data_IF_616831500777
#
_entry.id   IF_616831500777
#
_cell.length_a   1.000
_cell.length_b   1.000
_cell.length_c   1.000
_cell.angle_alpha   90.00
_cell.angle_beta   90.00
_cell.angle_gamma   90.00
#
_symmetry.space_group_name_H-M   'P 1'
#
loop_
_entity.id
_entity.type
_entity.pdbx_description
1 polymer ?
#
# COMPACT_ATOMS: atom_id res chain seq x y z
N UNK A 1 2.18 -16.29 -1.80
CA UNK A 1 1.21 -15.75 -0.90
C UNK A 1 0.29 -15.81 -1.54
N UNK A 2 -0.71 -16.92 -1.62
CA UNK A 2 -2.35 -17.13 -2.11
C UNK A 2 -3.06 -16.29 -2.47
N UNK A 3 -3.93 -16.81 -3.31
CA UNK A 3 -4.91 -15.92 -3.28
C UNK A 3 -6.22 -15.79 -2.25
N UNK A 4 -6.04 -16.33 -1.73
CA UNK A 4 -6.85 -16.35 -0.23
C UNK A 4 -6.57 -14.78 0.79
N UNK A 5 -5.24 -14.84 0.96
CA UNK A 5 -4.20 -13.92 1.64
C UNK A 5 -4.23 -12.47 0.89
N UNK A 6 -3.82 -12.79 -0.39
CA UNK A 6 -4.33 -11.47 -1.09
C UNK A 6 -5.57 -11.09 -0.79
N UNK A 7 -7.09 -11.59 -1.23
CA UNK A 7 -8.29 -11.52 -0.76
C UNK A 7 -8.52 -10.49 0.58
N UNK A 8 -7.92 -11.36 1.48
CA UNK A 8 -7.96 -10.94 2.88
C UNK A 8 -7.42 -9.75 2.91
N UNK A 9 -5.86 -9.11 2.25
CA UNK A 9 -5.62 -7.93 2.50
C UNK A 9 -5.94 -6.55 1.69
N UNK A 10 -6.64 -6.92 0.28
CA UNK A 10 -7.28 -6.14 -0.61
C UNK A 10 -8.25 -5.90 0.17
N UNK A 11 -9.11 -6.11 1.10
CA UNK A 11 -10.77 -5.80 1.65
C UNK A 11 -10.08 -5.19 2.93
N UNK A 12 -8.74 -5.76 3.89
CA UNK A 12 -8.57 -5.17 4.61
C UNK A 12 -8.44 -3.29 4.07
N UNK A 13 -7.46 -3.45 3.92
CA UNK A 13 -6.97 -1.87 2.65
C UNK A 13 -8.31 -1.22 2.16
N UNK A 14 -9.36 -1.99 1.42
CA UNK A 14 -10.63 -1.30 1.32
C UNK A 14 -11.07 -0.60 2.31
N UNK A 15 -11.53 -1.61 3.34
CA UNK A 15 -12.22 -1.14 4.68
C UNK A 15 -11.80 0.18 5.23
N UNK A 16 -10.40 0.58 5.15
CA UNK A 16 -9.44 1.84 5.80
C UNK A 16 -9.86 2.68 4.41
N UNK A 17 -9.53 2.43 3.75
CA UNK A 17 -10.26 3.63 2.70
C UNK A 17 -11.37 4.38 2.89
N UNK A 18 -12.32 3.24 3.24
CA UNK A 18 -13.57 3.24 3.38
C UNK A 18 -14.24 4.58 4.28
N UNK A 19 -13.05 4.08 5.56
CA UNK A 19 -13.20 4.17 6.53
C UNK A 19 -12.92 5.72 6.66
N UNK A 20 -11.49 6.24 5.88
CA UNK A 20 -11.05 7.78 5.87
C UNK A 20 -12.31 8.50 5.23
N UNK A 21 -12.40 7.60 3.72
CA UNK A 21 -13.45 8.60 3.03
C UNK A 21 -14.57 8.76 3.47
N UNK A 22 -15.46 8.32 5.19
CA UNK A 22 -16.55 8.72 5.82
C UNK A 22 -16.29 9.45 6.75
N UNK A 23 -14.81 9.53 7.44
CA UNK A 23 -14.27 10.74 8.35
C UNK A 23 -13.87 11.87 7.90
N UNK A 24 -13.58 12.16 5.98
CA UNK A 24 -13.44 12.72 5.15
C UNK A 24 -14.65 13.74 5.46
N UNK A 25 -15.63 12.99 5.06
CA UNK A 25 -17.00 13.79 4.57
C UNK A 25 -17.92 14.08 6.18
N UNK A 26 -17.59 13.62 7.39
CA UNK A 26 -17.94 14.32 8.47
C UNK A 26 -17.05 15.11 9.17
N UNK A 27 -16.02 15.89 8.63
CA UNK A 27 -15.34 16.96 9.13
C UNK A 27 -15.82 18.34 8.43
N UNK A 28 -16.03 19.06 9.41
CA UNK A 28 -16.95 20.18 9.10
C UNK A 28 -15.60 21.38 8.74
N UNK A 29 -14.83 21.31 8.62
CA UNK A 29 -13.79 22.33 8.23
C UNK A 29 -13.01 21.93 7.04
N UNK A 30 -12.70 22.39 5.93
CA UNK A 30 -11.70 22.51 4.64
C UNK A 30 -10.63 20.74 4.49
N UNK A 31 -10.58 20.24 5.22
CA UNK A 31 -9.75 19.19 5.23
C UNK A 31 -10.46 17.61 4.35
N UNK A 32 -11.49 17.90 4.38
CA UNK A 32 -12.13 16.75 3.53
C UNK A 32 -11.52 16.28 2.17
N UNK A 33 -11.78 17.58 1.22
CA UNK A 33 -11.58 17.32 -0.20
C UNK A 33 -9.92 16.57 -0.52
N UNK A 34 -8.95 17.14 0.08
CA UNK A 34 -7.32 16.54 0.04
C UNK A 34 -7.91 14.92 0.50
N UNK A 35 -8.61 15.10 1.21
CA UNK A 35 -8.47 13.49 2.20
C UNK A 35 -8.89 12.70 1.16
N UNK A 36 -10.24 12.36 0.38
CA UNK A 36 -10.77 12.20 -0.66
C UNK A 36 -10.35 12.18 -1.51
N UNK A 37 -9.38 12.88 -1.71
CA UNK A 37 -8.47 12.94 -3.45
C UNK A 37 -7.81 11.97 -3.03
N UNK A 38 -6.72 11.82 -2.07
CA UNK A 38 -5.90 10.83 -2.03
C UNK A 38 -6.11 9.58 -1.51
N UNK A 39 -7.53 9.42 -1.03
CA UNK A 39 -8.19 8.13 -1.11
C UNK A 39 -8.25 7.81 -2.64
N UNK A 40 -8.51 8.79 -3.27
CA UNK A 40 -9.58 8.58 -4.68
C UNK A 40 -8.16 7.91 -5.68
N UNK A 41 -6.75 8.62 -5.27
CA UNK A 41 -5.65 8.45 -5.96
C UNK A 41 -5.42 6.47 -5.46
N UNK A 42 -5.44 6.26 -3.80
CA UNK A 42 -4.55 4.84 -3.85
C UNK A 42 -5.59 4.11 -3.98
N UNK A 43 -6.88 4.42 -4.48
CA UNK A 43 -8.04 3.63 -4.95
C UNK A 43 -7.82 2.73 -6.48
N UNK A 44 -7.16 4.33 -7.22
CA UNK A 44 -6.51 4.46 -8.60
C UNK A 44 -5.83 3.30 -8.61
N UNK A 45 -4.71 3.72 -7.95
CA UNK A 45 -3.11 2.89 -7.89
C UNK A 45 -3.25 1.74 -7.55
N UNK A 46 -4.15 1.37 -6.66
CA UNK A 46 -4.31 -0.25 -6.31
C UNK A 46 -5.07 -1.10 -7.69
N UNK A 47 -6.08 -0.62 -8.17
CA UNK A 47 -6.80 -1.23 -9.30
C UNK A 47 -5.07 -1.90 -10.39
N UNK A 48 -4.65 -0.39 -10.79
CA UNK A 48 -4.02 -0.49 -11.48
C UNK A 48 -2.96 -1.56 -11.00
N UNK A 49 -2.50 -1.60 -9.84
CA UNK A 49 -1.44 -2.63 -9.74
C UNK A 49 -2.21 -3.93 -9.10
N UNK A 50 -3.26 -3.89 -9.31
CA UNK A 50 -3.78 -5.78 -9.21
C UNK A 50 -2.99 -7.09 -9.74
N UNK A 51 -2.53 -7.65 -8.87
CA UNK A 51 -2.23 -8.98 -8.89
C UNK A 51 -2.51 -9.82 -10.55
N UNK A 52 -1.67 -10.03 -11.25
CA UNK A 52 -2.19 -11.18 -12.70
C UNK A 52 -2.11 -12.79 -11.54
N UNK A 53 -3.28 -13.48 -12.70
CA UNK A 53 -3.54 -15.29 -12.40
C UNK A 53 -2.76 -15.41 -12.26
N UNK A 54 -1.04 -15.30 -13.14
CA UNK A 54 0.19 -16.22 -12.92
C UNK A 54 1.35 -15.54 -12.08
N UNK A 55 0.82 -14.97 -11.22
CA UNK A 55 1.91 -13.81 -10.50
C UNK A 55 2.13 -12.80 -11.18
N UNK A 56 2.63 -11.87 -10.17
CA UNK A 56 3.13 -10.43 -10.64
C UNK A 56 2.60 -9.42 -10.52
N UNK A 57 2.35 -8.13 -10.83
CA UNK A 57 1.64 -6.94 -11.22
C UNK A 57 1.74 -6.47 -12.30
N UNK A 58 -0.02 -6.49 -12.38
CA UNK A 58 -0.13 -5.65 -14.26
C UNK A 58 0.68 -4.49 -14.20
N UNK A 59 0.05 -3.63 -13.22
CA UNK A 59 0.80 -2.15 -13.36
C UNK A 59 2.06 -2.23 -13.27
N UNK A 60 3.27 -2.95 -13.17
CA UNK A 60 4.63 -2.74 -12.92
C UNK A 60 5.09 -3.78 -14.56
N UNK A 61 4.22 -4.66 -15.30
CA UNK A 61 5.00 -5.14 -16.06
C UNK A 61 5.86 -6.39 -15.70
N UNK A 62 5.89 -6.51 -14.31
CA UNK A 62 6.97 -7.39 -14.07
C UNK A 62 6.24 -8.79 -13.47
N UNK A 63 6.75 -9.46 -14.16
CA UNK A 63 7.00 -11.29 -13.82
C UNK A 63 7.70 -11.81 -13.07
N UNK A 64 6.80 -12.33 -11.38
CA UNK A 64 7.51 -13.03 -10.52
C UNK A 64 6.49 -12.79 -9.72
N UNK A 65 6.97 -14.08 -8.40
CA UNK A 65 5.61 -14.17 -7.42
C UNK A 65 6.40 -13.13 -6.40
N UNK A 66 5.68 -11.71 -5.73
CA UNK A 66 5.93 -11.03 -4.70
C UNK A 66 4.80 -10.08 -4.94
N UNK A 67 5.00 -9.28 -3.83
CA UNK A 67 4.07 -8.19 -4.17
C UNK A 67 4.41 -6.78 -4.38
N UNK A 68 4.38 -6.06 -4.79
CA UNK A 68 4.89 -4.92 -5.82
C UNK A 68 5.33 -4.18 -4.54
N UNK A 69 5.68 -2.54 -5.36
CA UNK A 69 6.38 -1.76 -3.72
C UNK A 69 5.14 -0.77 -3.43
N UNK A 70 3.71 -0.74 -4.36
CA UNK A 70 2.77 -0.21 -4.19
C UNK A 70 1.71 -0.78 -3.05
N UNK A 71 1.65 -2.10 -3.37
CA UNK A 71 1.22 -2.98 -2.46
C UNK A 71 1.85 -3.05 -0.64
N UNK A 72 3.44 -3.24 -1.01
CA UNK A 72 4.11 -3.45 0.21
C UNK A 72 3.45 -2.17 1.32
N UNK A 73 3.58 -0.95 0.64
CA UNK A 73 3.59 0.34 0.87
C UNK A 73 1.63 0.76 1.55
N UNK A 74 0.79 0.13 0.60
CA UNK A 74 -0.57 -0.07 1.45
C UNK A 74 -0.85 -1.03 2.72
N UNK A 75 0.35 -2.11 2.14
CA UNK A 75 0.04 -3.26 3.80
C UNK A 75 0.54 -2.45 4.79
N UNK A 76 1.89 -1.47 4.41
CA UNK A 76 2.95 -1.15 5.69
C UNK A 76 2.08 0.21 6.49
N UNK A 77 0.83 0.89 5.83
CA UNK A 77 0.49 2.11 6.64
C UNK A 77 -1.17 1.82 6.60
N UNK A 78 -1.82 0.53 5.65
CA UNK A 78 -3.25 0.78 6.35
C UNK A 78 -3.90 -0.27 6.67
N UNK A 79 -2.93 -1.44 6.79
CA UNK A 79 -3.02 -2.77 8.16
C UNK A 79 -2.02 -2.26 8.88
N UNK A 80 -0.60 -2.24 9.07
CA UNK A 80 0.48 -2.39 10.21
C UNK A 80 0.23 -0.33 10.19
N UNK A 81 0.14 -0.40 11.68
CA UNK A 81 -0.10 0.82 12.10
C UNK A 81 1.19 1.35 12.73
N UNK A 82 2.45 1.19 11.95
CA UNK A 82 4.01 1.25 12.28
C UNK A 82 4.73 2.11 11.69
N UNK A 83 5.61 2.88 11.76
CA UNK A 83 6.62 3.54 11.48
C UNK A 83 7.63 2.86 10.49
N UNK A 84 8.06 2.90 9.44
CA UNK A 84 8.75 2.07 7.88
C UNK A 84 10.10 3.17 8.37
N UNK A 85 10.83 3.11 9.92
CA UNK A 85 12.28 3.44 9.51
C UNK A 85 12.52 2.37 8.04
N UNK A 86 13.47 3.11 7.00
CA UNK A 86 14.59 2.06 6.46
C UNK A 86 15.38 1.68 7.07
N UNK A 87 15.45 0.44 6.86
CA UNK A 87 16.97 -0.21 7.66
C UNK A 87 17.62 0.40 6.47
N UNK A 88 18.49 1.17 7.17
CA UNK A 88 19.79 1.87 7.08
C UNK A 88 20.74 0.16 6.80
N UNK A 89 20.79 0.07 5.90
CA UNK A 89 22.34 -0.58 5.60
C UNK A 89 23.19 -0.25 5.72
N UNK A 90 23.57 0.09 6.86
CA UNK A 90 24.77 -0.13 7.56
C UNK A 90 25.50 -1.03 6.89
N UNK A 91 26.15 -0.74 5.61
CA UNK A 91 27.57 -1.21 5.13
C UNK A 91 28.38 -1.71 5.89
N UNK A 92 29.30 -2.22 6.88
CA UNK A 92 30.92 -2.33 7.27
C UNK A 92 31.94 -2.15 7.18
N UNK A 93 32.35 -0.67 6.74
CA UNK A 93 33.23 -0.07 6.70
C UNK A 93 34.51 -0.96 6.82
N UNK A 94 34.75 -2.01 6.11
CA UNK A 94 36.03 -2.42 6.57
C UNK A 94 37.47 -1.77 6.00
N UNK A 95 38.08 -1.51 7.01
CA UNK A 95 39.53 -1.15 6.60
C UNK A 95 39.92 0.29 7.66
N UNK A 96 40.95 0.16 8.59
CA UNK A 96 42.18 -0.54 8.41
C UNK A 96 43.57 -0.16 9.52
N UNK A 97 43.90 -0.99 9.51
CA UNK A 97 45.62 -0.70 10.19
C UNK A 97 45.75 0.36 11.24
#
# INVERSE_FOLDING_TARGET
MDDVLWGLLRERIGYFLDAADRAAASQWSGGPLETRRLVAAWRALLRQHRPARRGGCLGCGRRGGGMCGVWRVASAYFVHRLPLTPATNTIPESGGS
#
